data_IF_039710078133
#
_entry.id   IF_039710078133
#
_cell.length_a   1.000
_cell.length_b   1.000
_cell.length_c   1.000
_cell.angle_alpha   90.00
_cell.angle_beta   90.00
_cell.angle_gamma   90.00
#
_symmetry.space_group_name_H-M   'P 1'
#
loop_
_entity.id
_entity.type
_entity.pdbx_description
1 polymer ?
#
# COMPACT_ATOMS: atom_id res chain seq x y z
N UNK A 1 -28.04 -3.86 0.31
CA UNK A 1 -26.74 -4.16 1.11
C UNK A 1 -27.05 -5.43 2.01
N UNK A 2 -26.02 -6.35 1.76
CA UNK A 2 -26.32 -7.64 2.01
C UNK A 2 -25.97 -8.01 2.79
N UNK A 3 -25.60 -8.78 4.07
CA UNK A 3 -24.75 -9.01 5.09
C UNK A 3 -24.05 -9.86 4.90
N UNK A 4 -23.84 -10.69 4.15
CA UNK A 4 -22.51 -11.06 3.52
C UNK A 4 -21.22 -10.28 3.09
N UNK A 5 -21.76 -8.94 2.56
CA UNK A 5 -20.81 -8.11 1.96
C UNK A 5 -20.77 -7.28 3.06
N UNK A 6 -20.94 -7.04 4.44
CA UNK A 6 -20.60 -6.43 5.61
C UNK A 6 -19.69 -7.86 6.12
N UNK A 7 -20.01 -8.75 6.48
CA UNK A 7 -18.68 -9.90 6.52
C UNK A 7 -17.50 -10.07 6.14
N UNK A 8 -17.98 -10.03 4.62
CA UNK A 8 -16.33 -10.22 3.85
C UNK A 8 -15.60 -8.91 4.11
N UNK A 9 -16.34 -8.30 4.36
CA UNK A 9 -15.63 -6.64 4.71
C UNK A 9 -14.81 -6.62 5.92
N UNK A 10 -15.18 -7.36 6.91
CA UNK A 10 -14.96 -7.44 8.26
C UNK A 10 -13.72 -9.08 8.35
N UNK A 11 -13.41 -9.61 7.44
CA UNK A 11 -12.24 -10.62 7.58
C UNK A 11 -11.02 -10.17 7.32
N UNK A 12 -10.58 -10.41 8.79
CA UNK A 12 -9.26 -10.09 9.46
C UNK A 12 -8.27 -11.17 8.13
N UNK A 13 -7.51 -10.52 6.94
CA UNK A 13 -6.81 -10.95 6.09
C UNK A 13 -5.66 -11.51 6.51
N UNK A 14 -5.79 -12.62 7.45
CA UNK A 14 -4.19 -13.27 7.80
C UNK A 14 -3.59 -13.57 6.64
N UNK A 15 -1.88 -12.72 6.80
CA UNK A 15 -1.35 -12.54 5.63
C UNK A 15 -0.36 -14.03 5.58
N UNK A 16 -0.56 -14.57 4.16
CA UNK A 16 0.46 -15.76 3.87
C UNK A 16 2.22 -15.51 4.36
N UNK A 17 2.53 -16.83 3.97
CA UNK A 17 4.24 -16.80 4.40
C UNK A 17 4.32 -15.77 3.56
N UNK A 18 4.22 -15.87 2.28
CA UNK A 18 4.85 -15.28 1.42
C UNK A 18 4.32 -13.48 1.54
N UNK A 19 3.13 -13.23 1.63
CA UNK A 19 2.75 -11.69 2.07
C UNK A 19 3.34 -11.18 2.95
N UNK A 20 3.77 -12.43 4.25
CA UNK A 20 4.72 -11.41 5.32
C UNK A 20 6.33 -11.14 4.96
N UNK A 21 6.63 -11.85 3.91
CA UNK A 21 7.78 -12.01 3.57
C UNK A 21 8.69 -10.75 2.57
N UNK A 22 7.35 -10.14 1.77
CA UNK A 22 7.19 -9.17 1.15
C UNK A 22 6.93 -7.76 2.33
N UNK A 23 6.17 -7.95 2.94
CA UNK A 23 6.05 -7.05 4.58
C UNK A 23 6.98 -6.88 4.89
N UNK A 24 7.22 -7.86 5.76
CA UNK A 24 9.31 -7.45 6.20
C UNK A 24 10.09 -6.75 5.05
N UNK A 25 10.09 -6.87 4.13
CA UNK A 25 10.83 -6.11 3.03
C UNK A 25 10.42 -5.20 2.93
N UNK A 26 8.95 -4.56 2.81
CA UNK A 26 8.73 -3.23 2.83
C UNK A 26 8.96 -2.69 4.11
N UNK A 27 9.29 -3.06 5.12
CA UNK A 27 9.48 -2.56 6.53
C UNK A 27 10.49 -1.69 6.10
N UNK A 28 11.70 -2.50 5.65
CA UNK A 28 12.86 -2.09 5.39
C UNK A 28 12.74 -0.68 4.76
N UNK A 29 12.17 -0.90 3.17
CA UNK A 29 11.95 0.12 1.77
C UNK A 29 11.68 0.94 2.62
N UNK A 30 10.71 1.14 3.98
CA UNK A 30 9.77 2.09 4.48
C UNK A 30 11.18 3.20 5.22
N UNK A 31 12.49 2.79 5.98
CA UNK A 31 13.29 3.22 6.51
C UNK A 31 14.53 3.72 5.17
N UNK A 32 14.52 3.08 4.15
CA UNK A 32 14.95 3.79 3.06
C UNK A 32 14.58 3.83 1.34
N UNK A 33 13.39 4.78 1.35
CA UNK A 33 12.41 4.08 0.31
C UNK A 33 13.33 4.79 -1.35
N UNK A 34 14.64 5.64 -1.40
CA UNK A 34 15.29 6.01 -2.66
C UNK A 34 16.12 4.83 -2.99
N UNK A 35 16.31 3.94 -1.97
CA UNK A 35 16.85 2.60 -2.71
C UNK A 35 15.79 1.37 -2.96
N UNK A 36 14.65 1.52 -3.67
CA UNK A 36 13.84 0.50 -4.23
C UNK A 36 14.13 0.38 -5.44
N UNK A 37 14.50 -1.08 -5.57
CA UNK A 37 14.18 -1.51 -7.05
C UNK A 37 13.32 -1.98 -7.92
N UNK A 38 13.19 -2.02 -9.16
CA UNK A 38 11.81 -3.08 -9.75
C UNK A 38 11.55 -4.51 -9.01
N UNK A 39 12.73 -5.24 -8.54
CA UNK A 39 12.53 -6.52 -7.40
C UNK A 39 11.20 -6.12 -6.35
N UNK A 40 11.56 -4.87 -5.93
CA UNK A 40 11.09 -4.27 -4.42
C UNK A 40 9.42 -3.98 -4.79
N UNK A 41 9.00 -3.61 -6.04
CA UNK A 41 7.19 -3.73 -6.50
C UNK A 41 6.31 -4.54 -5.73
N UNK A 42 6.76 -5.75 -5.79
CA UNK A 42 5.46 -7.04 -4.86
C UNK A 42 5.60 -6.01 -3.40
N UNK A 43 6.68 -6.15 -2.92
CA UNK A 43 6.88 -5.86 -1.69
C UNK A 43 6.21 -4.33 -1.21
N UNK A 44 6.44 -3.12 -2.19
CA UNK A 44 5.65 -2.04 -2.10
C UNK A 44 4.45 -2.04 -2.29
N UNK A 45 3.89 -3.02 -3.32
CA UNK A 45 2.44 -3.00 -3.46
C UNK A 45 1.83 -3.58 -1.81
N UNK A 46 2.30 -4.90 -1.59
CA UNK A 46 1.68 -5.74 -0.02
C UNK A 46 1.79 -4.16 0.48
N UNK A 47 2.42 -4.01 1.11
CA UNK A 47 2.64 -2.90 2.11
C UNK A 47 2.06 -1.56 2.08
N UNK A 48 1.80 -1.21 0.45
CA UNK A 48 0.95 0.00 0.25
C UNK A 48 -0.78 -0.15 0.62
N UNK A 49 -1.00 -1.89 0.06
CA UNK A 49 -2.29 -2.24 0.54
C UNK A 49 -2.68 -2.69 2.01
N UNK A 50 -1.66 -2.91 2.76
CA UNK A 50 -1.80 -2.72 4.42
C UNK A 50 -2.27 -1.84 4.72
N UNK A 51 -1.10 -0.75 4.43
CA UNK A 51 -2.01 0.45 5.18
C UNK A 51 -2.70 0.92 4.34
N UNK A 52 -3.65 0.93 3.42
CA UNK A 52 -4.58 1.40 2.57
C UNK A 52 -5.81 0.74 3.55
N UNK A 53 -5.71 -0.77 3.96
CA UNK A 53 -6.63 -1.26 5.08
C UNK A 53 -6.62 -0.56 6.49
N UNK A 54 -5.04 -0.33 6.93
CA UNK A 54 -5.09 0.33 8.22
C UNK A 54 -5.80 1.71 8.31
N UNK A 55 -5.76 2.67 6.94
CA UNK A 55 -6.68 3.84 7.07
C UNK A 55 -5.21 4.61 6.82
N UNK A 56 -3.81 4.41 6.26
CA UNK A 56 -2.75 5.08 6.35
C UNK A 56 -2.55 5.69 5.27
N UNK A 57 -3.39 6.32 4.80
CA UNK A 57 -3.02 6.65 3.21
C UNK A 57 -2.09 7.89 3.17
N UNK A 58 -1.99 8.92 4.11
CA UNK A 58 -0.87 9.74 4.48
C UNK A 58 0.26 9.24 4.16
N UNK A 59 0.83 8.19 4.79
CA UNK A 59 1.79 7.36 4.70
C UNK A 59 2.29 7.19 3.25
N UNK A 60 0.92 6.07 2.73
CA UNK A 60 1.05 6.02 0.97
C UNK A 60 2.05 7.09 -0.02
N UNK A 61 1.20 8.90 0.45
CA UNK A 61 1.42 9.81 -0.23
C UNK A 61 3.25 10.17 0.41
N UNK A 62 3.41 10.19 1.24
CA UNK A 62 4.69 10.62 1.90
C UNK A 62 6.09 9.28 1.42
N UNK A 63 5.86 8.16 1.14
CA UNK A 63 6.39 7.27 0.94
C UNK A 63 6.59 7.61 -0.62
N UNK A 64 5.31 7.52 -1.33
CA UNK A 64 5.16 7.74 -3.02
C UNK A 64 6.16 8.84 -3.39
N UNK A 65 6.35 9.81 -3.18
CA UNK A 65 7.15 11.04 -3.18
C UNK A 65 8.75 11.11 -2.87
N UNK A 66 9.25 9.96 -1.97
CA UNK A 66 10.51 9.49 -1.69
C UNK A 66 10.72 8.44 -3.08
N UNK A 67 10.14 7.43 -3.27
CA UNK A 67 9.89 6.13 -4.25
C UNK A 67 10.88 6.81 -5.79
N UNK A 68 11.31 5.85 -6.35
CA UNK A 68 12.19 6.72 -7.33
C UNK A 68 10.57 6.72 -8.24
N UNK A 69 11.05 7.79 -8.89
CA UNK A 69 9.97 7.33 -10.42
C UNK A 69 9.78 6.68 -11.03
N UNK A 70 10.65 6.34 -11.77
CA UNK A 70 10.78 5.26 -12.78
C UNK A 70 9.67 3.96 -12.08
N UNK A 71 10.14 4.09 -10.88
CA UNK A 71 9.42 2.96 -10.46
C UNK A 71 8.17 2.66 -10.46
N UNK A 72 7.17 4.26 -9.99
CA UNK A 72 5.74 3.85 -9.83
C UNK A 72 5.29 4.45 -11.22
N UNK A 73 6.08 4.82 -12.05
CA UNK A 73 5.89 4.62 -13.64
C UNK A 73 5.71 3.44 -13.92
N UNK A 74 6.26 2.51 -14.19
CA UNK A 74 6.79 1.43 -14.12
C UNK A 74 5.77 -0.02 -14.26
N UNK A 75 4.95 0.32 -12.57
CA UNK A 75 4.22 -0.03 -11.93
C UNK A 75 2.56 0.29 -11.99
N UNK A 76 1.60 0.05 -12.90
CA UNK A 76 0.62 0.68 -12.50
C UNK A 76 -0.49 0.61 -11.63
N UNK A 77 -0.18 -0.42 -10.37
CA UNK A 77 -0.67 -0.89 -9.40
C UNK A 77 -0.56 0.13 -8.10
N UNK A 78 1.18 0.55 -8.16
CA UNK A 78 1.69 1.86 -7.25
C UNK A 78 0.89 3.00 -7.81
N UNK A 79 1.10 3.14 -9.06
CA UNK A 79 0.96 4.85 -9.72
C UNK A 79 -0.84 5.07 -9.03
N UNK A 80 -1.35 3.81 -9.42
CA UNK A 80 -3.34 3.82 -8.45
C UNK A 80 -3.15 4.13 -7.48
N UNK A 81 -2.66 3.09 -6.50
CA UNK A 81 -2.48 3.62 -4.82
C UNK A 81 -1.80 4.84 -4.69
N UNK A 82 -1.34 5.45 -5.36
CA UNK A 82 -0.53 7.22 -5.38
C UNK A 82 -1.58 7.84 -5.48
N UNK A 83 -1.78 7.83 -6.39
CA UNK A 83 -3.24 8.54 -6.63
C UNK A 83 -4.23 8.40 -6.23
N UNK A 84 -4.87 7.03 -6.23
CA UNK A 84 -6.05 7.05 -4.74
C UNK A 84 -5.76 7.51 -3.35
N UNK A 85 -4.74 7.77 -2.87
CA UNK A 85 -4.14 8.60 -2.03
C UNK A 85 -3.91 9.66 -1.50
N UNK A 86 -3.24 10.57 -3.09
CA UNK A 86 -3.27 11.53 -2.88
C UNK A 86 -4.98 12.51 -3.27
N UNK A 87 -5.94 11.61 -3.91
CA UNK A 87 -7.40 11.83 -3.82
C UNK A 87 -8.33 11.67 -2.45
N UNK A 88 -7.84 10.66 -1.75
CA UNK A 88 -8.61 10.41 -0.81
C UNK A 88 -8.49 11.46 0.41
N UNK A 89 -9.47 12.34 0.50
CA UNK A 89 -9.24 13.43 1.73
C UNK A 89 -9.31 12.02 3.25
N UNK A 90 -8.05 12.33 3.94
CA UNK A 90 -7.89 12.26 5.04
C UNK A 90 -8.79 12.21 6.05
N UNK A 91 -10.18 11.19 5.89
CA UNK A 91 -11.54 11.05 6.89
C UNK A 91 -11.92 11.95 6.25
N UNK A 92 -13.35 12.14 5.47
CA UNK A 92 -14.22 12.64 5.79
C UNK A 92 -15.20 11.61 6.63
N UNK A 93 -15.66 10.85 7.44
CA UNK A 93 -16.59 10.70 8.40
C UNK A 93 -17.16 11.49 8.71
N UNK A 94 -18.90 12.17 7.88
CA UNK A 94 -19.63 12.91 8.36
C UNK A 94 -20.98 11.80 8.45
#
# INVERSE_FOLDING_TARGET
MSQLHRMCARLPHVATPAERRLLARFDELVITPRAAEGRDVDAVVTGWRAWWRAGRRGDIVSMAACLPSALIRADRRLATYALAASVSPAGDRG
#
